data_IF_592927656386
#
_entry.id   IF_592927656386
#
_cell.length_a   1.000
_cell.length_b   1.000
_cell.length_c   1.000
_cell.angle_alpha   90.00
_cell.angle_beta   90.00
_cell.angle_gamma   90.00
#
_symmetry.space_group_name_H-M   'P 1'
#
loop_
_entity.id
_entity.type
_entity.pdbx_description
1 polymer ?
#
# COMPACT_ATOMS: atom_id res chain seq x y z
N UNK A 1 18.16 -33.24 11.45
CA UNK A 1 16.66 -32.64 12.02
C UNK A 1 16.05 -31.18 10.76
N UNK A 2 14.83 -32.22 10.35
CA UNK A 2 14.78 -30.99 9.09
C UNK A 2 13.51 -30.15 9.76
N UNK A 3 13.92 -29.09 9.15
CA UNK A 3 13.61 -27.56 9.72
C UNK A 3 12.19 -27.73 8.82
N UNK A 4 11.11 -27.41 10.19
CA UNK A 4 9.70 -26.86 9.23
C UNK A 4 9.61 -25.70 8.80
N UNK A 5 10.36 -24.48 9.00
CA UNK A 5 10.34 -23.03 8.46
C UNK A 5 12.06 -22.91 8.07
N UNK A 6 11.83 -22.33 7.12
CA UNK A 6 13.27 -21.37 6.54
C UNK A 6 13.58 -19.99 6.87
N UNK A 7 12.98 -19.07 6.94
CA UNK A 7 12.39 -17.96 7.22
C UNK A 7 11.39 -17.51 8.14
N UNK A 8 11.59 -16.87 8.99
CA UNK A 8 10.78 -15.71 9.70
C UNK A 8 10.58 -14.66 9.27
N UNK A 9 9.73 -13.68 8.63
CA UNK A 9 10.09 -12.02 8.07
C UNK A 9 8.89 -11.59 8.92
N UNK A 10 9.31 -10.02 8.60
CA UNK A 10 8.58 -9.20 9.17
C UNK A 10 8.38 -7.89 7.71
N UNK A 11 7.72 -7.59 7.22
CA UNK A 11 7.89 -6.49 6.44
C UNK A 11 6.64 -5.51 6.54
N UNK A 12 6.93 -4.51 6.15
CA UNK A 12 6.21 -3.05 6.48
C UNK A 12 7.22 -1.68 6.09
N UNK A 13 6.95 -0.85 6.84
CA UNK A 13 6.90 0.77 6.54
C UNK A 13 8.52 0.78 7.25
N UNK A 14 9.70 1.25 6.34
CA UNK A 14 10.74 2.16 6.94
C UNK A 14 11.06 3.39 7.19
N UNK A 15 10.71 3.68 8.31
CA UNK A 15 10.86 5.09 8.80
C UNK A 15 11.83 5.78 8.25
N UNK A 16 13.31 5.46 8.23
CA UNK A 16 14.48 5.27 7.66
C UNK A 16 14.24 6.22 6.08
N UNK A 17 13.56 5.32 4.76
CA UNK A 17 13.11 6.26 3.79
C UNK A 17 12.27 6.88 3.49
N UNK A 18 11.13 7.05 4.72
CA UNK A 18 9.77 7.75 4.21
C UNK A 18 8.74 7.03 3.27
N UNK A 19 7.84 7.92 2.94
CA UNK A 19 7.29 7.25 2.03
C UNK A 19 7.31 7.48 0.37
N UNK A 20 7.85 6.68 -0.30
CA UNK A 20 8.14 6.10 -1.33
C UNK A 20 7.14 5.27 -1.91
N UNK A 21 6.95 5.95 -3.29
CA UNK A 21 5.64 5.43 -4.05
C UNK A 21 6.42 3.97 -4.51
N UNK A 22 5.22 3.20 -4.37
CA UNK A 22 5.49 1.48 -5.17
C UNK A 22 5.63 1.78 -6.67
N UNK A 23 7.30 1.04 -7.07
CA UNK A 23 7.51 1.00 -8.41
C UNK A 23 6.19 0.45 -9.86
N UNK A 24 5.51 -0.81 -8.81
CA UNK A 24 5.06 -1.11 -9.42
C UNK A 24 3.28 -1.10 -9.52
N UNK A 25 3.29 0.09 -8.79
CA UNK A 25 2.07 0.81 -9.16
C UNK A 25 2.09 1.98 -9.97
N UNK A 26 1.60 2.09 -11.28
CA UNK A 26 1.26 3.14 -12.14
C UNK A 26 0.78 4.30 -11.61
N UNK A 27 1.83 5.58 -12.15
CA UNK A 27 1.57 6.93 -11.63
C UNK A 27 0.52 6.88 -10.94
N UNK A 28 0.04 6.86 -9.76
CA UNK A 28 -1.26 6.92 -9.17
C UNK A 28 -1.35 8.34 -8.42
N UNK A 29 -0.45 9.53 -8.71
CA UNK A 29 -0.93 11.00 -8.41
C UNK A 29 -2.38 11.02 -8.33
N UNK A 30 -2.99 10.20 -9.30
CA UNK A 30 -4.49 10.92 -9.65
C UNK A 30 -5.47 10.40 -8.31
N UNK A 31 -5.25 9.31 -7.62
CA UNK A 31 -5.70 8.65 -6.60
C UNK A 31 -5.55 9.28 -5.11
N UNK A 32 -6.05 9.55 -4.10
CA UNK A 32 -6.12 9.95 -2.80
C UNK A 32 -4.77 9.13 -2.04
N UNK A 33 -4.13 9.82 -1.62
CA UNK A 33 -2.73 9.33 -0.90
C UNK A 33 -3.09 8.06 -0.19
N UNK A 34 -4.40 7.88 0.36
CA UNK A 34 -4.42 7.00 1.02
C UNK A 34 -4.79 5.89 0.49
N UNK A 35 -5.22 5.83 -1.07
CA UNK A 35 -5.36 4.74 -1.70
C UNK A 35 -3.99 4.04 -2.52
N UNK A 36 -3.24 4.89 -2.30
CA UNK A 36 -1.66 4.61 -3.10
C UNK A 36 -1.39 3.15 -2.79
N UNK A 37 -0.31 2.97 -3.36
CA UNK A 37 0.87 1.73 -2.42
C UNK A 37 2.02 2.58 -2.36
N UNK A 38 2.30 2.17 -1.60
CA UNK A 38 4.34 2.92 -0.98
C UNK A 38 4.80 1.39 -0.99
N UNK A 39 5.87 1.73 -1.19
CA UNK A 39 6.92 0.44 -1.04
C UNK A 39 7.24 0.23 0.55
N UNK A 40 6.76 -1.22 0.12
CA UNK A 40 7.60 -1.72 2.04
C UNK A 40 9.09 -2.08 1.50
N UNK A 41 9.78 -2.14 2.85
CA UNK A 41 10.90 -2.97 3.01
C UNK A 41 10.26 -4.30 4.09
N UNK A 42 11.47 -5.58 4.05
CA UNK A 42 11.23 -6.75 4.93
C UNK A 42 12.56 -5.62 6.26
N UNK A 43 11.37 -5.69 7.10
CA UNK A 43 12.34 -4.72 8.69
C UNK A 43 12.91 -6.26 8.99
N UNK A 44 13.09 -6.97 8.99
CA UNK A 44 13.64 -7.92 9.88
C UNK A 44 13.49 -9.58 9.61
N UNK A 45 14.41 -10.38 9.84
CA UNK A 45 13.69 -11.71 9.08
C UNK A 45 15.39 -12.52 10.22
N UNK A 46 14.45 -13.71 10.03
CA UNK A 46 15.25 -15.11 10.80
C UNK A 46 15.18 -16.24 10.03
N UNK A 47 16.78 -16.94 9.66
CA UNK A 47 18.13 -16.43 10.19
C UNK A 47 18.35 -15.93 8.94
N UNK A 48 19.84 -14.68 9.11
CA UNK A 48 20.09 -14.28 8.36
C UNK A 48 20.07 -14.90 6.80
N UNK A 49 21.02 -15.88 6.77
CA UNK A 49 20.58 -16.80 5.68
C UNK A 49 20.49 -18.26 5.71
N UNK A 50 19.97 -18.96 5.07
CA UNK A 50 19.89 -20.25 4.61
C UNK A 50 21.06 -20.83 3.47
N UNK A 51 21.33 -21.51 3.33
CA UNK A 51 22.47 -21.86 2.61
C UNK A 51 21.81 -22.40 1.20
N UNK A 52 20.86 -23.58 1.10
CA UNK A 52 20.20 -23.85 0.07
C UNK A 52 18.86 -23.07 -0.42
N UNK A 53 18.73 -21.96 0.49
CA UNK A 53 17.38 -20.57 0.06
C UNK A 53 18.05 -19.67 -0.11
N UNK A 54 18.90 -18.57 -0.60
CA UNK A 54 19.15 -17.77 -0.22
C UNK A 54 18.34 -16.73 -0.26
N UNK A 55 18.50 -15.61 0.71
CA UNK A 55 16.86 -14.74 0.85
C UNK A 55 16.88 -13.40 -0.21
N UNK A 56 15.64 -13.45 -0.88
CA UNK A 56 15.46 -12.65 -1.80
C UNK A 56 14.67 -11.42 -0.79
N UNK A 57 14.85 -10.27 -0.20
CA UNK A 57 14.44 -9.40 0.49
C UNK A 57 13.40 -8.75 -0.32
N UNK A 58 13.43 -8.42 -1.83
CA UNK A 58 12.63 -7.94 -2.87
C UNK A 58 11.32 -8.65 -3.23
N UNK A 59 11.88 -9.98 -3.66
CA UNK A 59 10.25 -10.54 -3.82
C UNK A 59 9.66 -10.85 -2.57
N UNK A 60 10.40 -11.21 -1.28
CA UNK A 60 9.68 -11.74 -0.22
C UNK A 60 8.92 -10.37 0.19
N UNK A 61 9.40 -9.59 -0.15
CA UNK A 61 8.98 -8.18 0.53
C UNK A 61 7.43 -7.94 -0.57
N UNK A 62 8.08 -7.65 -1.37
CA UNK A 62 6.83 -7.52 -2.78
C UNK A 62 5.46 -8.96 -2.63
N UNK A 63 5.54 -10.17 -2.08
CA UNK A 63 4.92 -11.36 -1.81
C UNK A 63 4.34 -10.84 -0.87
N UNK A 64 5.04 -10.74 0.62
CA UNK A 64 4.19 -10.47 1.94
C UNK A 64 3.17 -9.27 1.67
N UNK A 65 3.58 -8.58 0.75
CA UNK A 65 2.43 -7.36 0.95
C UNK A 65 1.75 -6.90 -0.96
N UNK A 66 0.91 -7.78 -0.99
CA UNK A 66 0.83 -8.00 -2.23
C UNK A 66 -0.03 -6.59 -3.28
N UNK A 67 -0.31 -5.78 -2.45
CA UNK A 67 -0.82 -4.49 -2.65
C UNK A 67 -0.09 -3.24 -1.99
N UNK A 68 1.71 -3.80 -1.92
CA UNK A 68 2.73 -2.58 -1.34
C UNK A 68 2.07 -2.50 -0.05
N UNK A 69 2.61 -1.41 0.93
CA UNK A 69 2.03 -0.49 2.10
C UNK A 69 0.66 0.28 1.25
N UNK A 70 -0.76 0.19 2.38
CA UNK A 70 -2.00 0.64 2.56
C UNK A 70 -1.67 1.15 3.53
N UNK A 71 -1.98 2.86 3.31
CA UNK A 71 -2.12 3.89 4.55
C UNK A 71 -3.26 3.33 5.31
N UNK A 72 -4.32 3.80 6.61
CA UNK A 72 -5.53 4.08 6.63
C UNK A 72 -5.73 4.74 7.49
N UNK A 73 -7.09 5.30 7.64
CA UNK A 73 -7.58 5.75 9.00
C UNK A 73 -7.85 4.57 10.06
N UNK A 74 -7.76 5.00 11.32
CA UNK A 74 -9.15 4.14 12.24
C UNK A 74 -10.78 4.30 11.48
N UNK A 75 -11.18 4.86 10.51
CA UNK A 75 -12.26 4.75 9.88
C UNK A 75 -12.60 3.54 9.27
N UNK A 76 -11.32 2.78 8.74
CA UNK A 76 -11.60 1.72 7.76
C UNK A 76 -11.69 0.16 8.83
N UNK A 77 -12.47 -0.38 8.75
CA UNK A 77 -12.32 -1.33 9.56
C UNK A 77 -11.79 -2.25 9.55
N UNK A 78 -10.88 -2.77 8.37
CA UNK A 78 -9.57 -3.32 7.16
C UNK A 78 -8.88 -3.41 8.36
N UNK A 79 -8.46 -2.34 9.15
CA UNK A 79 -7.70 -2.00 10.41
C UNK A 79 -7.92 -3.15 11.49
N UNK A 80 -9.29 -3.69 11.75
CA UNK A 80 -9.52 -3.96 12.83
C UNK A 80 -9.92 -5.65 12.81
N UNK A 81 -9.03 -6.46 11.53
CA UNK A 81 -8.91 -7.72 11.41
C UNK A 81 -7.65 -7.86 10.41
N UNK A 82 -6.45 -9.12 10.74
CA UNK A 82 -5.60 -9.24 10.18
C UNK A 82 -5.97 -10.32 9.30
N UNK A 83 -5.55 -10.42 7.54
CA UNK A 83 -5.65 -10.89 6.71
C UNK A 83 -4.84 -11.97 5.89
N UNK A 84 -4.98 -13.02 5.82
CA UNK A 84 -4.44 -13.63 6.00
C UNK A 84 -3.70 -14.32 4.36
N UNK A 85 -2.75 -14.97 3.49
CA UNK A 85 -2.29 -15.46 2.32
C UNK A 85 -1.57 -15.96 2.14
N UNK A 86 -1.29 -16.85 1.16
CA UNK A 86 -0.31 -17.90 0.89
C UNK A 86 0.08 -17.43 -0.50
N UNK A 87 1.67 -17.31 -0.92
CA UNK A 87 1.96 -17.31 -1.79
C UNK A 87 3.40 -18.30 -2.28
N UNK A 88 3.98 -18.29 -3.76
CA UNK A 88 4.87 -19.10 -4.36
C UNK A 88 6.18 -18.46 -4.92
N UNK A 89 6.95 -18.52 -4.70
CA UNK A 89 8.49 -17.87 -5.28
C UNK A 89 9.28 -19.16 -5.89
N UNK A 90 9.00 -18.78 -7.46
CA UNK A 90 9.80 -19.91 -8.25
C UNK A 90 11.14 -19.26 -8.35
N UNK A 91 12.02 -20.15 -8.54
CA UNK A 91 13.93 -19.61 -8.50
C UNK A 91 13.85 -19.96 -10.18
N UNK A 92 15.53 -19.38 -10.38
CA UNK A 92 15.56 -19.92 -11.78
C UNK A 92 16.37 -21.22 -11.52
N UNK A 93 16.57 -21.99 -10.87
CA UNK A 93 16.88 -23.52 -11.15
C UNK A 93 15.15 -24.23 -11.29
N UNK A 94 14.02 -23.44 -10.64
CA UNK A 94 13.19 -24.28 -11.08
C UNK A 94 12.09 -24.79 -9.76
N UNK A 95 13.46 -24.53 -8.67
CA UNK A 95 13.06 -24.46 -7.33
C UNK A 95 11.69 -23.82 -6.66
N UNK A 96 10.97 -23.99 -6.03
CA UNK A 96 9.92 -23.85 -5.63
C UNK A 96 10.45 -23.45 -3.74
N UNK A 97 9.66 -22.28 -3.45
CA UNK A 97 9.60 -21.99 -2.13
C UNK A 97 8.21 -21.13 -1.56
N UNK A 98 7.60 -21.71 -0.59
CA UNK A 98 6.55 -21.92 -0.33
C UNK A 98 6.13 -20.83 0.77
N UNK A 99 5.71 -19.58 0.72
CA UNK A 99 4.87 -18.55 1.85
C UNK A 99 3.97 -18.49 2.58
N UNK A 100 3.49 -17.89 3.57
CA UNK A 100 2.52 -17.30 4.29
C UNK A 100 2.89 -16.36 5.12
N UNK A 101 1.64 -15.51 4.80
CA UNK A 101 1.80 -13.66 5.35
C UNK A 101 0.76 -13.22 6.04
N UNK A 102 0.74 -13.01 7.11
CA UNK A 102 -0.45 -12.93 7.97
C UNK A 102 -0.08 -11.01 8.18
N UNK A 103 -1.02 -10.01 7.08
CA UNK A 103 -1.47 -8.79 7.45
C UNK A 103 -2.14 -8.27 8.61
N UNK A 104 -1.72 -6.88 8.78
CA UNK A 104 -2.59 -6.48 9.57
C UNK A 104 -1.88 -4.98 9.26
N UNK A 105 -2.51 -3.62 10.58
CA UNK A 105 -2.57 -2.41 10.30
C UNK A 105 -2.10 -2.40 11.89
N UNK A 106 -0.83 -1.55 11.76
CA UNK A 106 -0.40 -0.90 13.15
C UNK A 106 -0.52 0.98 12.74
N UNK A 107 -0.46 0.97 13.94
CA UNK A 107 -0.48 2.80 14.77
C UNK A 107 0.67 3.61 13.71
N UNK A 108 0.64 4.28 12.76
CA UNK A 108 1.77 5.10 12.67
C UNK A 108 2.11 5.64 13.71
N UNK A 109 3.15 6.03 14.69
CA UNK A 109 3.21 7.02 15.72
C UNK A 109 4.66 8.31 15.61
N UNK A 110 5.20 7.69 13.72
CA UNK A 110 6.45 8.08 13.65
C UNK A 110 5.88 10.16 13.15
N UNK A 111 6.08 10.97 13.48
CA UNK A 111 5.35 12.00 13.17
C UNK A 111 5.76 12.82 11.68
N UNK A 112 7.05 12.44 11.37
CA UNK A 112 7.16 12.61 10.08
C UNK A 112 6.44 11.93 8.61
N UNK A 113 6.08 10.83 9.18
CA UNK A 113 5.38 10.13 8.42
C UNK A 113 4.06 10.49 8.17
N UNK A 114 3.30 11.16 9.43
CA UNK A 114 2.43 11.40 9.83
C UNK A 114 2.09 13.05 8.48
N UNK A 115 3.06 13.69 8.84
CA UNK A 115 3.45 15.07 8.66
C UNK A 115 3.13 14.68 6.78
N UNK A 116 4.68 14.02 6.36
CA UNK A 116 4.21 13.52 4.82
C UNK A 116 2.65 13.39 4.43
N UNK A 117 2.18 12.30 5.15
CA UNK A 117 0.88 12.03 4.39
C UNK A 117 0.02 12.94 4.21
N UNK A 118 0.00 13.93 5.46
CA UNK A 118 -0.75 15.47 5.54
C UNK A 118 -0.49 15.90 4.52
N UNK A 119 0.58 16.38 4.21
CA UNK A 119 1.19 17.18 2.90
C UNK A 119 0.75 17.07 1.37
N UNK A 120 0.53 15.19 1.34
CA UNK A 120 0.56 14.42 0.05
C UNK A 120 -0.96 15.16 0.25
N UNK A 121 -1.93 15.01 0.88
CA UNK A 121 -3.41 15.02 0.82
C UNK A 121 -3.28 16.44 0.99
N UNK A 122 -3.23 17.62 1.47
CA UNK A 122 -2.76 18.34 0.73
C UNK A 122 -2.76 18.83 -0.82
N UNK A 123 -1.75 18.87 -0.90
CA UNK A 123 -1.18 18.47 -2.51
C UNK A 123 -2.54 18.19 -3.04
N UNK A 124 -3.51 16.68 -3.44
CA UNK A 124 -4.01 16.15 -3.78
C UNK A 124 -5.08 16.64 -3.86
N UNK A 125 -5.77 17.93 -2.66
CA UNK A 125 -6.95 18.31 -2.35
C UNK A 125 -6.53 19.50 -3.60
N UNK A 126 -5.59 20.07 -3.60
CA UNK A 126 -5.60 21.63 -4.27
C UNK A 126 -5.45 21.24 -5.89
N UNK A 127 -4.71 19.72 -5.90
CA UNK A 127 -4.47 19.68 -7.83
C UNK A 127 -6.29 19.21 -7.88
N UNK A 128 -7.09 18.92 -6.89
CA UNK A 128 -8.59 18.28 -7.59
C UNK A 128 -9.29 20.11 -7.58
N UNK A 129 -8.75 20.97 -6.72
CA UNK A 129 -9.53 22.52 -7.38
C UNK A 129 -9.20 22.77 -7.74
N UNK A 130 -7.67 22.70 -8.54
CA UNK A 130 -7.46 23.81 -9.55
C UNK A 130 -8.08 23.49 -10.66
N UNK A 131 -9.18 22.54 -10.99
CA UNK A 131 -9.99 21.95 -12.15
C UNK A 131 -8.50 21.64 -13.27
N UNK A 132 -7.50 21.70 -13.07
CA UNK A 132 -6.05 20.88 -13.80
C UNK A 132 -6.77 19.32 -14.04
N UNK A 133 -7.64 18.71 -13.63
CA UNK A 133 -8.22 17.11 -13.56
C UNK A 133 -9.54 17.48 -14.79
N UNK A 134 -10.21 18.52 -14.41
CA UNK A 134 -11.73 18.15 -15.46
C UNK A 134 -11.20 18.13 -17.02
N UNK A 135 -9.56 18.97 -17.39
CA UNK A 135 -9.31 18.73 -18.62
C UNK A 135 -9.01 17.65 -19.29
N UNK A 136 -8.33 16.57 -18.36
CA UNK A 136 -7.98 15.28 -19.10
C UNK A 136 -8.94 14.42 -18.86
N UNK A 137 -9.90 14.17 -18.19
CA UNK A 137 -11.39 13.82 -18.56
C UNK A 137 -12.32 14.43 -20.15
N UNK A 138 -11.73 15.33 -19.95
CA UNK A 138 -12.62 16.06 -21.16
C UNK A 138 -11.48 15.24 -22.72
N UNK A 139 -10.35 14.89 -22.39
CA UNK A 139 -9.70 14.80 -23.58
C UNK A 139 -10.15 13.49 -23.64
N UNK A 140 -10.78 12.12 -23.15
CA UNK A 140 -10.82 11.08 -23.28
C UNK A 140 -12.30 11.62 -24.44
N UNK A 141 -13.41 12.23 -24.52
CA UNK A 141 -14.78 12.44 -24.85
C UNK A 141 -15.16 13.77 -25.30
N UNK A 142 -14.47 13.99 -25.85
CA UNK A 142 -14.86 15.21 -26.76
C UNK A 142 -15.02 15.11 -28.36
N UNK A 143 -16.12 14.32 -28.47
CA UNK A 143 -16.67 14.96 -29.75
C UNK A 143 -17.90 15.75 -29.05
N UNK A 144 -17.81 16.86 -28.81
CA UNK A 144 -19.38 17.62 -28.31
C UNK A 144 -19.10 19.25 -28.52
N UNK A 145 -19.95 19.75 -28.60
CA UNK A 145 -19.69 21.37 -28.68
C UNK A 145 -19.71 22.10 -27.55
N UNK A 146 -18.76 22.90 -26.88
CA UNK A 146 -18.72 24.10 -26.06
C UNK A 146 -20.19 24.89 -25.44
N UNK A 147 -20.01 24.37 -23.49
CA UNK A 147 -20.75 25.54 -23.24
C UNK A 147 -19.91 25.67 -21.41
N UNK A 148 -19.65 27.53 -21.97
CA UNK A 148 -18.59 27.81 -21.02
C UNK A 148 -19.71 27.83 -20.22
N UNK A 149 -19.91 27.22 -19.08
CA UNK A 149 -20.18 27.79 -17.87
C UNK A 149 -19.43 26.68 -16.51
N UNK A 150 -19.09 26.68 -15.48
CA UNK A 150 -18.38 26.03 -14.24
C UNK A 150 -20.03 25.64 -14.30
N UNK A 151 -20.18 24.15 -13.89
CA UNK A 151 -21.46 23.42 -13.40
C UNK A 151 -21.47 23.78 -11.80
N UNK A 152 -22.70 24.06 -11.99
CA UNK A 152 -22.93 24.70 -10.07
C UNK A 152 -23.14 23.43 -9.44
N UNK A 153 -22.89 21.97 -10.30
CA UNK A 153 -23.49 20.86 -9.46
C UNK A 153 -22.73 20.00 -10.01
N UNK A 154 -21.49 19.73 -9.90
CA UNK A 154 -20.11 18.99 -9.75
C UNK A 154 -20.29 18.18 -8.46
N UNK A 155 -21.30 17.49 -8.31
CA UNK A 155 -21.29 16.79 -7.19
C UNK A 155 -20.93 15.41 -7.17
N UNK A 156 -19.25 15.85 -6.18
CA UNK A 156 -18.48 14.86 -5.90
C UNK A 156 -19.48 13.55 -6.13
N UNK A 157 -19.47 12.14 -6.37
CA UNK A 157 -20.37 11.63 -6.58
C UNK A 157 -20.25 11.16 -4.80
N UNK A 158 -20.91 11.43 -4.01
CA UNK A 158 -21.23 11.88 -2.64
C UNK A 158 -21.94 10.31 -2.64
N UNK A 159 -20.58 9.33 -2.44
CA UNK A 159 -21.07 7.89 -1.64
C UNK A 159 -20.55 8.83 0.03
N UNK A 160 -21.49 9.29 0.65
CA UNK A 160 -21.21 9.63 2.36
C UNK A 160 -20.67 9.11 2.72
N UNK A 161 -20.23 7.56 2.78
CA UNK A 161 -19.94 6.77 3.43
C UNK A 161 -18.22 6.52 3.17
N UNK A 162 -17.82 6.87 1.76
CA UNK A 162 -16.83 6.13 1.24
C UNK A 162 -15.67 7.80 1.27
N UNK A 163 -16.48 8.87 0.91
CA UNK A 163 -15.30 9.51 0.57
C UNK A 163 -14.88 10.07 2.26
N UNK A 164 -15.30 10.10 3.29
CA UNK A 164 -14.51 10.38 4.79
C UNK A 164 -13.21 9.19 4.92
N UNK A 165 -13.23 7.84 3.97
CA UNK A 165 -12.76 6.93 4.34
C UNK A 165 -11.49 7.20 3.33
N UNK A 166 -11.20 8.15 2.60
CA UNK A 166 -10.20 8.18 1.42
C UNK A 166 -9.61 9.82 1.98
N UNK A 167 -9.78 10.87 3.33
CA UNK A 167 -8.97 11.51 3.19
C UNK A 167 -8.42 11.36 5.20
N UNK A 168 -6.93 11.72 5.41
CA UNK A 168 -6.55 11.78 6.39
C UNK A 168 -6.39 13.71 6.65
N UNK A 169 -7.40 13.56 7.95
CA UNK A 169 -6.51 14.82 8.99
C UNK A 169 -5.65 14.44 9.76
N UNK A 170 -4.58 14.93 10.24
CA UNK A 170 -4.03 14.84 11.28
C UNK A 170 -4.32 15.17 12.75
N UNK A 171 -5.12 16.06 13.01
CA UNK A 171 -5.68 16.80 13.86
C UNK A 171 -6.70 15.60 14.33
N UNK A 172 -7.50 15.03 13.81
CA UNK A 172 -8.46 14.03 13.94
C UNK A 172 -8.52 12.68 14.00
N UNK A 173 -7.78 12.35 12.74
CA UNK A 173 -7.64 11.15 12.64
C UNK A 173 -5.96 10.65 12.99
N UNK A 174 -5.71 9.17 13.41
CA UNK A 174 -4.99 8.33 13.50
C UNK A 174 -4.89 7.55 12.29
N UNK A 175 -3.63 7.40 11.83
CA UNK A 175 -3.28 7.10 10.63
C UNK A 175 -2.71 5.52 10.93
N UNK A 176 -2.93 4.29 10.35
CA UNK A 176 -2.19 3.05 9.96
C UNK A 176 -1.75 3.06 8.94
N UNK A 177 -0.88 1.87 9.05
CA UNK A 177 0.11 1.64 8.01
C UNK A 177 -0.24 -0.22 8.02
N UNK A 178 -0.23 -1.10 6.79
CA UNK A 178 -0.19 -2.21 6.39
C UNK A 178 1.45 -2.95 7.08
N UNK A 179 1.41 -3.76 8.08
CA UNK A 179 2.65 -4.83 8.19
C UNK A 179 2.19 -6.33 8.27
N UNK A 180 3.29 -7.08 7.59
CA UNK A 180 2.80 -8.24 7.29
C UNK A 180 4.33 -8.99 8.20
N UNK A 181 3.50 -9.63 9.24
CA UNK A 181 4.57 -11.24 9.47
C UNK A 181 4.49 -12.80 8.79
N UNK A 182 5.54 -13.24 8.24
CA UNK A 182 5.16 -14.66 7.30
C UNK A 182 6.34 -15.26 8.21
N UNK A 183 6.07 -16.42 7.04
CA UNK A 183 6.95 -17.87 7.00
C UNK A 183 7.54 -17.77 6.12
N UNK A 184 8.07 -18.88 5.57
CA UNK A 184 9.01 -19.31 4.32
C UNK A 184 9.37 -20.50 4.21
N UNK A 185 9.15 -21.34 3.51
CA UNK A 185 9.69 -22.97 3.66
C UNK A 185 9.91 -23.25 1.98
N UNK A 186 10.51 -24.10 2.17
CA UNK A 186 11.00 -25.07 0.74
C UNK A 186 9.95 -26.43 1.09
N UNK A 187 9.37 -26.54 1.69
CA UNK A 187 8.19 -27.75 1.61
C UNK A 187 6.97 -27.38 1.91
N UNK A 188 6.30 -28.08 0.83
CA UNK A 188 4.93 -27.89 0.33
C UNK A 188 3.94 -28.14 1.84
N UNK A 189 3.40 -27.29 2.34
CA UNK A 189 2.16 -27.23 2.93
C UNK A 189 1.02 -27.39 2.69
N UNK A 190 0.60 -28.25 1.85
CA UNK A 190 -1.13 -28.22 1.47
C UNK A 190 -1.79 -28.24 2.66
#
# INVERSE_FOLDING_TARGET
MTKFVDYFVICGLDYNSGLEPDKYSEDNLHVSPLERSYKGKVLAHYPENVQTNPFDASAVCMLSLPSGLKFRTQKHSVTLAPSFHSFLITREDGKRCYGFSLIFYEEVRNRDICTAMQTLQAMYITELSSGLKARVLQNAQNQGPQSRSLPRHFKLTHNPNGAALTYYDISKDKLFVSKSIGIISQLAHV
#
